data_IF_883701298098
#
_entry.id   IF_883701298098
#
_cell.length_a   1.000
_cell.length_b   1.000
_cell.length_c   1.000
_cell.angle_alpha   90.00
_cell.angle_beta   90.00
_cell.angle_gamma   90.00
#
_symmetry.space_group_name_H-M   'P 1'
#
loop_
_entity.id
_entity.type
_entity.pdbx_description
1 polymer ?
#
# COMPACT_ATOMS: atom_id res chain seq x y z
N UNK A 1 28.72 -52.39 -5.74
CA UNK A 1 27.38 -52.08 -4.85
C UNK A 1 27.43 -51.08 -4.24
N UNK A 2 26.15 -49.81 -4.45
CA UNK A 2 26.15 -48.90 -4.32
C UNK A 2 26.49 -48.12 -2.66
N UNK A 3 27.33 -46.98 -2.77
CA UNK A 3 27.13 -46.03 -1.64
C UNK A 3 26.66 -45.02 -2.02
N UNK A 4 25.55 -44.73 -1.52
CA UNK A 4 24.38 -43.37 -2.30
C UNK A 4 24.98 -42.37 -1.49
N UNK A 5 25.45 -41.60 -1.64
CA UNK A 5 25.50 -40.05 -1.26
C UNK A 5 24.07 -39.35 -1.45
N UNK A 6 23.92 -39.01 0.50
CA UNK A 6 22.49 -38.04 0.85
C UNK A 6 23.11 -36.72 0.39
N UNK A 7 22.42 -36.25 -0.91
CA UNK A 7 22.76 -34.38 -1.15
C UNK A 7 21.23 -33.67 -0.04
N UNK A 8 21.91 -33.41 0.77
CA UNK A 8 20.92 -32.81 1.53
C UNK A 8 20.39 -31.24 1.13
N UNK A 9 19.14 -30.99 0.64
CA UNK A 9 19.12 -30.22 -0.27
C UNK A 9 18.32 -28.87 0.54
N UNK A 10 19.31 -28.01 0.83
CA UNK A 10 19.11 -26.90 1.02
C UNK A 10 17.37 -26.11 1.26
N UNK A 11 17.08 -26.14 1.99
CA UNK A 11 15.03 -25.16 2.23
C UNK A 11 15.53 -23.72 1.76
N UNK A 12 15.47 -23.86 0.15
CA UNK A 12 15.94 -22.20 0.51
C UNK A 12 14.09 -21.68 0.97
N UNK A 13 14.46 -20.76 2.10
CA UNK A 13 13.81 -19.86 2.62
C UNK A 13 12.80 -19.30 1.52
N UNK A 14 11.46 -19.14 1.35
CA UNK A 14 10.35 -18.67 0.35
C UNK A 14 9.97 -17.55 1.49
N UNK A 15 10.65 -16.56 1.12
CA UNK A 15 10.06 -15.04 1.71
C UNK A 15 8.91 -14.94 1.12
N UNK A 16 7.71 -15.07 1.66
CA UNK A 16 6.22 -14.61 1.96
C UNK A 16 6.42 -12.79 2.20
N UNK A 17 6.50 -12.47 0.79
CA UNK A 17 6.64 -10.93 1.15
C UNK A 17 4.86 -10.63 1.96
N UNK A 18 5.04 -10.25 3.20
CA UNK A 18 3.96 -9.50 4.06
C UNK A 18 3.22 -8.75 3.59
N UNK A 19 2.47 -8.78 3.49
CA UNK A 19 1.42 -7.65 2.58
C UNK A 19 1.77 -6.57 3.43
N UNK A 20 2.41 -5.54 2.31
CA UNK A 20 3.22 -3.94 2.82
C UNK A 20 2.50 -3.08 3.16
N UNK A 21 1.25 -3.48 3.78
CA UNK A 21 0.03 -2.28 4.13
C UNK A 21 -0.53 -2.71 5.58
N UNK A 22 -0.42 -1.62 5.83
CA UNK A 22 -0.71 -1.43 7.81
C UNK A 22 -2.23 -0.73 7.58
N UNK A 23 -2.98 -1.36 8.39
CA UNK A 23 -4.18 -0.89 8.42
C UNK A 23 -4.53 -0.46 9.77
N UNK A 24 -4.97 0.89 9.68
CA UNK A 24 -5.53 1.50 10.96
C UNK A 24 -6.72 1.79 10.91
N UNK A 25 -7.62 1.98 12.17
CA UNK A 25 -8.49 2.60 12.31
C UNK A 25 -8.84 3.47 11.29
N UNK A 26 -9.87 3.59 10.41
CA UNK A 26 -10.03 4.97 8.92
C UNK A 26 -8.71 5.07 8.20
N UNK A 27 -7.54 4.57 8.45
CA UNK A 27 -6.42 4.76 6.81
C UNK A 27 -6.00 3.14 7.05
N UNK A 28 -4.98 3.37 5.55
CA UNK A 28 -3.95 2.26 4.96
C UNK A 28 -2.77 2.97 4.60
N UNK A 29 -1.83 2.52 5.65
CA UNK A 29 -0.66 3.06 5.26
C UNK A 29 0.46 2.30 4.72
N UNK A 30 0.80 2.67 3.72
CA UNK A 30 1.79 1.92 2.65
C UNK A 30 3.74 2.06 2.83
N UNK A 31 4.01 1.40 3.54
CA UNK A 31 5.65 1.56 4.59
C UNK A 31 6.53 1.85 3.11
N UNK A 32 5.98 1.02 2.16
CA UNK A 32 7.10 0.53 0.60
C UNK A 32 6.84 1.79 -0.32
N UNK A 33 5.87 2.28 -0.67
CA UNK A 33 4.97 3.64 -1.46
C UNK A 33 5.61 4.95 -0.44
N UNK A 34 5.56 4.87 0.83
CA UNK A 34 5.77 5.95 1.59
C UNK A 34 4.63 6.99 1.86
N UNK A 35 3.53 6.67 1.86
CA UNK A 35 2.24 7.30 2.39
C UNK A 35 1.05 6.49 3.01
N UNK A 36 0.45 7.33 3.78
CA UNK A 36 -0.77 7.01 4.50
C UNK A 36 -1.90 7.62 3.82
N UNK A 37 -3.26 7.19 3.51
CA UNK A 37 -4.59 7.75 3.08
C UNK A 37 -5.93 6.97 3.96
N UNK A 38 -6.84 8.17 3.76
CA UNK A 38 -7.89 7.87 4.28
C UNK A 38 -8.98 7.81 3.76
N UNK A 39 -10.59 8.30 4.05
CA UNK A 39 -11.87 7.93 3.52
C UNK A 39 -11.70 9.77 2.43
N UNK A 40 -10.48 10.04 2.62
CA UNK A 40 -10.53 11.96 2.20
C UNK A 40 -9.62 11.60 0.91
N UNK A 41 -8.24 10.79 0.99
CA UNK A 41 -7.36 10.46 0.03
C UNK A 41 -6.11 10.22 0.45
N UNK A 42 -5.03 10.41 0.06
CA UNK A 42 -3.40 10.23 0.16
C UNK A 42 -3.48 11.69 1.30
N UNK A 43 -3.01 11.24 2.63
CA UNK A 43 -2.83 12.41 3.46
C UNK A 43 -1.18 12.37 4.55
N UNK A 44 -1.00 13.80 3.91
CA UNK A 44 0.27 14.41 4.50
C UNK A 44 0.33 14.14 5.71
N UNK A 45 -0.90 14.49 6.78
CA UNK A 45 -0.71 14.62 8.21
C UNK A 45 -0.42 12.87 8.40
N UNK A 46 -1.60 12.12 8.61
CA UNK A 46 -1.32 10.68 8.82
C UNK A 46 -0.01 10.36 8.04
N UNK A 47 0.64 10.48 7.07
CA UNK A 47 1.93 10.11 6.63
C UNK A 47 2.78 10.20 7.47
N UNK A 48 3.15 11.70 7.86
CA UNK A 48 4.06 11.54 9.38
C UNK A 48 3.53 11.19 10.47
N UNK A 49 2.10 11.18 11.02
CA UNK A 49 2.33 10.30 12.32
C UNK A 49 2.28 9.13 12.09
N UNK A 50 2.04 8.88 11.11
CA UNK A 50 2.47 6.63 11.10
C UNK A 50 3.85 6.30 10.46
N UNK A 51 4.40 6.78 9.33
CA UNK A 51 5.76 7.29 8.87
C UNK A 51 6.41 7.82 9.21
N UNK A 52 6.56 8.69 9.86
CA UNK A 52 7.31 10.06 10.43
C UNK A 52 7.73 10.88 9.37
N UNK A 53 8.34 12.08 9.89
CA UNK A 53 8.72 13.08 9.00
C UNK A 53 9.80 13.00 8.22
N UNK A 54 10.15 11.95 7.85
CA UNK A 54 11.70 12.07 6.67
C UNK A 54 10.00 11.38 5.54
N UNK A 55 9.40 10.36 5.75
CA UNK A 55 7.85 10.08 4.61
C UNK A 55 7.07 10.90 4.09
N UNK A 56 7.11 12.12 5.36
CA UNK A 56 6.19 13.05 5.01
C UNK A 56 6.53 14.05 3.86
N UNK A 57 8.28 14.21 4.18
CA UNK A 57 9.28 15.56 3.60
C UNK A 57 9.09 14.82 2.40
N UNK A 58 9.48 13.30 2.03
CA UNK A 58 9.56 12.68 0.37
C UNK A 58 7.95 12.50 -0.37
N UNK A 59 6.72 12.27 0.60
CA UNK A 59 5.56 12.56 -0.06
C UNK A 59 4.91 14.26 -0.69
N UNK A 60 5.90 15.38 -0.06
CA UNK A 60 5.73 16.56 -0.16
C UNK A 60 6.32 16.83 -1.49
N UNK A 61 7.34 16.70 -1.40
CA UNK A 61 8.83 16.51 -2.69
C UNK A 61 8.27 15.49 -4.07
N UNK A 62 7.32 14.97 -3.97
CA UNK A 62 6.67 13.98 -5.14
C UNK A 62 5.36 14.79 -5.22
N UNK A 63 4.72 15.32 -4.29
CA UNK A 63 3.34 16.45 -4.89
C UNK A 63 3.92 17.91 -5.87
N UNK A 64 4.95 18.37 -4.73
CA UNK A 64 5.74 19.53 -5.29
C UNK A 64 6.04 19.00 -6.84
N UNK A 65 7.03 18.28 -7.49
CA UNK A 65 7.46 17.62 -8.49
C UNK A 65 6.39 17.32 -9.31
N UNK A 66 5.07 17.17 -9.40
CA UNK A 66 4.21 16.92 -10.27
C UNK A 66 3.41 18.37 -10.45
N UNK A 67 3.01 19.20 -9.22
CA UNK A 67 2.41 20.45 -8.46
C UNK A 67 1.62 20.10 -7.84
N UNK A 68 0.74 20.91 -6.92
CA UNK A 68 0.06 20.81 -6.10
C UNK A 68 -1.32 20.44 -6.93
N UNK A 69 -1.74 21.65 -8.26
CA UNK A 69 -2.75 21.21 -9.00
C UNK A 69 -3.19 20.46 -9.75
N UNK A 70 -2.04 19.28 -10.04
CA UNK A 70 -2.04 18.46 -11.00
C UNK A 70 -1.92 17.24 -10.33
N UNK A 71 -1.33 16.82 -8.88
CA UNK A 71 -1.74 15.90 -7.95
C UNK A 71 -3.21 15.42 -7.41
N UNK A 72 -3.72 14.77 -7.90
CA UNK A 72 -4.96 13.88 -7.19
C UNK A 72 -4.76 12.75 -6.32
N UNK A 73 -5.11 13.45 -5.13
CA UNK A 73 -5.26 12.80 -3.49
C UNK A 73 -6.36 11.59 -3.82
N UNK A 74 -7.35 11.60 -4.62
CA UNK A 74 -8.49 10.79 -4.39
C UNK A 74 -8.51 9.33 -5.61
N UNK A 75 -7.40 9.15 -6.35
CA UNK A 75 -7.27 8.33 -6.69
C UNK A 75 -5.43 7.81 -6.70
N UNK A 76 -5.47 6.45 -5.33
CA UNK A 76 -4.23 6.17 -5.05
C UNK A 76 -4.00 4.71 -5.81
N UNK A 77 -2.70 4.19 -5.75
CA UNK A 77 -2.21 2.62 -5.44
C UNK A 77 -1.29 2.65 -4.85
N UNK A 78 -1.66 1.43 -3.99
CA UNK A 78 -0.78 1.35 -3.18
C UNK A 78 0.53 -0.24 -3.34
N UNK A 79 1.37 -0.49 -2.70
CA UNK A 79 1.34 -1.66 -2.84
C UNK A 79 1.24 -2.88 -3.03
N UNK A 80 1.25 -3.91 -3.71
CA UNK A 80 0.07 -5.10 -4.16
C UNK A 80 -0.48 -4.91 -5.07
N UNK A 81 -0.61 -3.77 -5.73
CA UNK A 81 -1.66 -3.02 -6.43
C UNK A 81 -2.75 -2.62 -6.15
N UNK A 82 -2.78 -2.67 -5.07
CA UNK A 82 -4.59 -2.33 -3.98
C UNK A 82 -4.47 -0.95 -4.08
N UNK A 83 -5.78 -0.45 -5.31
CA UNK A 83 -6.15 0.96 -6.06
C UNK A 83 -7.42 1.03 -5.31
N UNK A 84 -7.38 2.87 -4.58
CA UNK A 84 -8.57 3.27 -4.14
C UNK A 84 -9.01 4.40 -4.63
N UNK A 85 -10.53 4.74 -4.84
CA UNK A 85 -10.50 5.78 -4.99
C UNK A 85 -11.52 6.13 -4.16
N UNK A 86 -11.58 7.41 -3.67
CA UNK A 86 -12.28 7.95 -2.90
C UNK A 86 -13.62 8.23 -2.98
N UNK A 87 -14.23 9.04 -4.68
CA UNK A 87 -15.03 9.36 -5.39
C UNK A 87 -15.51 7.85 -5.14
N UNK A 88 -15.71 6.98 -5.62
CA UNK A 88 -16.26 5.59 -5.57
C UNK A 88 -16.12 5.22 -4.79
N UNK A 89 -15.93 5.51 -3.57
CA UNK A 89 -15.82 5.11 -2.20
C UNK A 89 -15.46 3.43 -2.19
N UNK A 90 -14.42 2.79 -2.58
CA UNK A 90 -14.18 1.41 -3.40
C UNK A 90 -13.10 1.30 -3.13
N UNK A 91 -11.87 0.43 -3.05
CA UNK A 91 -11.00 -0.26 -3.36
C UNK A 91 -10.92 -1.71 -3.95
N UNK A 92 -9.93 -1.70 -4.91
CA UNK A 92 -9.66 -2.95 -5.87
C UNK A 92 -8.44 -3.54 -5.72
N UNK A 93 -8.20 -4.80 -5.52
CA UNK A 93 -7.06 -5.65 -5.83
C UNK A 93 -6.43 -5.94 -6.62
N UNK A 94 -6.34 -4.98 -7.41
CA UNK A 94 -5.99 -4.96 -9.07
C UNK A 94 -6.18 -3.76 -9.41
N UNK A 95 -4.88 -3.09 -10.24
CA UNK A 95 -5.13 -1.89 -11.25
C UNK A 95 -5.95 -1.11 -11.88
N UNK A 96 -6.96 -2.65 -12.29
CA UNK A 96 -7.78 -2.90 -13.58
C UNK A 96 -9.11 -2.83 -12.99
N UNK A 97 -9.15 -2.72 -11.47
CA UNK A 97 -10.71 -2.52 -10.83
C UNK A 97 -11.75 -3.58 -11.20
N UNK A 98 -11.39 -4.76 -11.62
CA UNK A 98 -12.03 -5.99 -11.59
C UNK A 98 -12.35 -6.75 -10.60
N UNK A 99 -11.73 -6.47 -9.37
CA UNK A 99 -12.36 -7.45 -8.29
C UNK A 99 -12.19 -6.63 -6.84
N UNK A 100 -13.28 -6.03 -6.55
CA UNK A 100 -13.31 -4.96 -4.65
C UNK A 100 -12.86 -5.96 -4.03
N UNK A 101 -11.50 -4.74 -3.21
CA UNK A 101 -11.07 -5.59 -2.12
C UNK A 101 -11.72 -5.31 -1.02
N UNK A 102 -12.67 -5.96 -0.15
CA UNK A 102 -13.63 -5.93 0.86
C UNK A 102 -12.90 -5.14 2.25
N UNK A 103 -11.88 -5.73 2.47
CA UNK A 103 -11.12 -5.00 3.65
C UNK A 103 -10.79 -3.90 3.78
N UNK A 104 -9.86 -3.62 2.52
CA UNK A 104 -9.81 -2.19 2.26
C UNK A 104 -10.85 -1.03 2.31
N UNK A 105 -11.97 -1.25 1.38
CA UNK A 105 -12.67 -0.83 1.17
C UNK A 105 -13.42 -0.38 2.39
N UNK A 106 -13.64 -1.15 3.46
CA UNK A 106 -14.36 -1.24 4.45
C UNK A 106 -13.34 -0.21 5.47
N UNK A 107 -12.31 -0.51 5.85
CA UNK A 107 -11.18 -0.32 5.98
C UNK A 107 -11.72 1.92 6.27
N UNK A 108 -11.93 1.95 4.75
CA UNK A 108 -11.92 3.59 4.62
C UNK A 108 -12.61 3.63 4.41
N UNK A 109 -14.27 3.42 3.82
CA UNK A 109 -15.60 3.70 4.10
C UNK A 109 -16.34 3.00 4.52
N UNK A 110 -16.38 2.39 5.37
CA UNK A 110 -17.00 2.02 6.26
C UNK A 110 -18.51 0.85 5.57
N UNK A 111 -18.03 0.44 4.19
CA UNK A 111 -19.50 0.05 3.01
C UNK A 111 -18.55 -1.29 3.09
#
# INVERSE_FOLDING_TARGET
MSKTLLITMLLTSTSLFASGLDYKPGAICDKKAGFCADMQGVSVALTKEYLGAKAEQKLMDRINKVGAADFDPTWFTMSGGLTCKTKEKTCWSSRYGDKVDAKATKTLFGS
#
